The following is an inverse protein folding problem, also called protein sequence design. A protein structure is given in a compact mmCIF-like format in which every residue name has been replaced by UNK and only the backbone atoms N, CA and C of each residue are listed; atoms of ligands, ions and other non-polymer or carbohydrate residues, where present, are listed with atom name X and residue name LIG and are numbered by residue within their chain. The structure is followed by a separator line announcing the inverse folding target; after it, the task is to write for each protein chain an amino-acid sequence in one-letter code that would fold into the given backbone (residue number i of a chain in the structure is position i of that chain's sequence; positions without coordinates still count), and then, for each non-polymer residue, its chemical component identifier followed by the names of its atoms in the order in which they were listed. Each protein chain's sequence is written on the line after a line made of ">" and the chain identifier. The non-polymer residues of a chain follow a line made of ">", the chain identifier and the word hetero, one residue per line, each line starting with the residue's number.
data_IF_889628062658
#
_entry.id   IF_889628062658
#
_cell.length_a   1.000
_cell.length_b   1.000
_cell.length_c   1.000
_cell.angle_alpha   90.00
_cell.angle_beta   90.00
_cell.angle_gamma   90.00
#
_symmetry.space_group_name_H-M   'P 1'
#
loop_
_entity.id
_entity.type
_entity.pdbx_description
1 polymer ?
#
# COMPACT_ATOMS: atom_id res chain seq x y z
N UNK A 1 9.93 -17.55 -53.72
CA UNK A 1 9.09 -18.22 -52.25
C UNK A 1 10.30 -17.99 -50.90
N UNK A 2 11.84 -17.33 -51.30
CA UNK A 2 12.84 -17.92 -50.62
C UNK A 2 13.02 -16.74 -49.32
N UNK A 3 12.85 -15.82 -49.85
CA UNK A 3 13.03 -14.09 -49.01
C UNK A 3 12.39 -13.95 -47.67
N UNK A 4 10.79 -14.64 -47.28
CA UNK A 4 10.20 -14.46 -46.43
C UNK A 4 10.82 -15.33 -44.93
N UNK A 5 11.17 -16.49 -45.35
CA UNK A 5 12.09 -17.60 -44.22
C UNK A 5 13.59 -16.91 -43.72
N UNK A 6 14.32 -15.61 -44.31
CA UNK A 6 15.35 -15.22 -43.98
C UNK A 6 14.90 -14.30 -43.34
N UNK A 7 13.58 -13.67 -42.94
CA UNK A 7 13.58 -12.39 -42.66
C UNK A 7 13.23 -12.56 -40.53
N UNK A 8 12.61 -14.35 -40.43
CA UNK A 8 11.79 -14.92 -39.17
C UNK A 8 12.92 -15.67 -38.45
N UNK A 9 14.63 -15.36 -39.02
CA UNK A 9 15.19 -15.73 -38.22
C UNK A 9 16.09 -14.56 -37.60
N UNK A 10 16.45 -13.51 -38.30
CA UNK A 10 16.99 -12.50 -38.07
C UNK A 10 16.24 -11.29 -36.70
N UNK A 11 15.04 -11.43 -36.46
CA UNK A 11 14.48 -10.62 -35.64
C UNK A 11 14.55 -11.01 -34.19
N UNK A 12 15.04 -12.64 -34.08
CA UNK A 12 15.24 -13.28 -33.15
C UNK A 12 17.04 -13.18 -32.12
N UNK A 13 17.89 -11.88 -32.97
CA UNK A 13 19.19 -12.32 -32.38
C UNK A 13 19.81 -10.39 -31.98
N UNK A 14 18.90 -9.38 -31.90
CA UNK A 14 19.24 -7.91 -31.46
C UNK A 14 18.08 -7.57 -30.27
N UNK A 15 18.88 -7.76 -29.16
CA UNK A 15 18.85 -6.79 -27.92
C UNK A 15 19.38 -7.13 -26.71
N UNK A 16 20.56 -7.45 -26.96
CA UNK A 16 21.34 -8.03 -25.75
C UNK A 16 21.92 -7.05 -25.20
N UNK A 17 21.49 -5.78 -24.75
CA UNK A 17 22.25 -5.08 -23.99
C UNK A 17 21.43 -4.85 -23.18
N UNK A 18 21.63 -4.83 -21.71
CA UNK A 18 20.41 -4.72 -20.62
C UNK A 18 20.56 -2.77 -20.32
N UNK A 19 20.13 -1.73 -21.01
CA UNK A 19 19.89 -0.42 -21.43
C UNK A 19 18.90 -0.57 -20.17
N UNK A 20 19.69 -0.10 -18.65
CA UNK A 20 18.93 0.44 -17.49
C UNK A 20 17.57 0.86 -17.99
N UNK A 21 17.43 1.94 -19.16
CA UNK A 21 16.14 2.43 -19.59
C UNK A 21 14.88 1.10 -19.96
N UNK A 22 15.16 0.37 -20.59
CA UNK A 22 14.52 -0.69 -21.20
C UNK A 22 13.67 -1.76 -19.89
N UNK A 23 15.11 -1.85 -19.11
CA UNK A 23 14.58 -2.72 -18.14
C UNK A 23 13.38 -2.23 -16.60
N UNK A 24 13.98 -0.26 -16.68
CA UNK A 24 12.91 0.40 -16.07
C UNK A 24 11.65 0.37 -16.51
N UNK A 25 11.75 0.94 -17.71
CA UNK A 25 10.21 0.33 -18.62
C UNK A 25 9.32 -0.76 -18.17
N UNK A 26 10.21 -1.82 -18.41
CA UNK A 26 9.23 -2.88 -18.14
C UNK A 26 9.14 -3.44 -16.78
N UNK A 27 10.15 -2.88 -15.83
CA UNK A 27 9.66 -3.02 -14.43
C UNK A 27 8.05 -2.05 -14.23
N UNK A 28 8.13 -1.03 -14.63
CA UNK A 28 7.21 0.10 -14.48
C UNK A 28 5.77 -0.80 -15.25
N UNK A 29 6.01 -1.67 -16.25
CA UNK A 29 5.18 -1.74 -17.08
C UNK A 29 4.19 -3.13 -16.21
N UNK A 30 5.37 -3.77 -16.03
CA UNK A 30 4.89 -5.10 -15.01
C UNK A 30 4.41 -4.47 -13.47
N UNK A 31 4.35 -3.38 -12.55
CA UNK A 31 4.11 -2.48 -11.48
C UNK A 31 2.77 -2.28 -11.87
N UNK A 32 2.63 -1.67 -13.29
CA UNK A 32 1.22 -1.34 -13.33
C UNK A 32 0.23 -2.12 -13.35
N UNK A 33 0.23 -3.15 -13.94
CA UNK A 33 -0.65 -4.49 -14.07
C UNK A 33 -0.79 -5.15 -13.00
N UNK A 34 0.41 -5.30 -11.84
CA UNK A 34 0.22 -5.77 -10.85
C UNK A 34 -1.27 -4.88 -9.86
N UNK A 35 -0.42 -3.20 -9.82
CA UNK A 35 -1.57 -2.34 -9.67
C UNK A 35 -2.72 -2.50 -9.73
N UNK A 36 -3.09 -2.70 -11.11
CA UNK A 36 -4.57 -3.44 -11.66
C UNK A 36 -5.19 -4.48 -11.00
N UNK A 37 -4.70 -5.33 -10.28
CA UNK A 37 -5.12 -6.57 -9.17
C UNK A 37 -4.66 -5.83 -7.81
N UNK A 38 -4.28 -4.77 -7.67
CA UNK A 38 -5.10 -3.88 -6.35
C UNK A 38 -6.64 -3.78 -6.59
N UNK A 39 -7.93 -4.51 -5.38
CA UNK A 39 -8.65 -4.00 -5.62
C UNK A 39 -8.85 -2.76 -4.36
N UNK A 40 -8.75 -1.54 -5.11
CA UNK A 40 -9.06 -0.25 -4.22
C UNK A 40 -10.37 -0.37 -3.54
N UNK A 41 -10.40 -0.46 -2.46
CA UNK A 41 -11.80 -0.45 -1.72
C UNK A 41 -12.45 0.97 -2.21
N UNK A 42 -13.65 0.82 -1.70
CA UNK A 42 -14.78 1.54 -2.43
C UNK A 42 -14.90 2.93 -1.26
N UNK A 43 -15.18 3.77 -1.59
CA UNK A 43 -15.29 4.87 -1.02
C UNK A 43 -16.23 4.55 0.42
N UNK A 44 -17.29 4.14 0.21
CA UNK A 44 -18.28 3.23 0.89
C UNK A 44 -17.32 2.47 2.11
N UNK A 45 -16.26 1.80 1.47
CA UNK A 45 -15.85 0.97 2.74
C UNK A 45 -14.64 1.74 3.45
N UNK A 46 -14.15 2.65 2.67
CA UNK A 46 -12.86 3.36 3.55
C UNK A 46 -13.47 4.26 4.58
N UNK A 47 -14.96 4.90 4.33
CA UNK A 47 -15.58 5.58 5.18
C UNK A 47 -15.90 4.26 6.67
N UNK A 48 -16.90 3.73 6.36
CA UNK A 48 -16.67 2.35 7.67
C UNK A 48 -15.47 2.00 7.99
N UNK A 49 -14.77 1.39 7.30
CA UNK A 49 -13.25 1.34 8.01
C UNK A 49 -12.81 2.54 8.69
N UNK A 50 -12.79 4.19 8.54
CA UNK A 50 -12.69 4.99 9.31
C UNK A 50 -13.11 4.94 10.79
N UNK A 51 -14.64 5.03 10.58
CA UNK A 51 -15.64 5.73 11.49
C UNK A 51 -15.33 3.93 12.70
N UNK A 52 -15.23 2.81 12.15
CA UNK A 52 -14.97 1.83 12.97
C UNK A 52 -13.71 2.29 13.91
N UNK A 53 -12.33 2.53 13.08
CA UNK A 53 -11.52 3.14 13.70
C UNK A 53 -11.95 4.34 15.11
N UNK A 54 -12.44 5.46 14.28
CA UNK A 54 -13.04 6.90 15.36
C UNK A 54 -13.97 5.72 16.24
N UNK A 55 -14.53 5.24 16.39
CA UNK A 55 -15.19 4.32 17.77
C UNK A 55 -14.27 3.74 18.84
N UNK A 56 -13.17 2.85 18.03
CA UNK A 56 -12.47 2.08 18.73
C UNK A 56 -10.78 3.22 19.52
N UNK A 57 -10.85 4.62 18.52
CA UNK A 57 -9.74 5.49 19.21
C UNK A 57 -10.63 6.12 20.87
N UNK A 58 -12.14 6.29 20.25
CA UNK A 58 -12.74 6.83 21.29
C UNK A 58 -13.35 6.23 22.38
N UNK A 59 -13.12 4.71 22.49
CA UNK A 59 -13.16 4.21 23.20
C UNK A 59 -11.86 3.77 23.87
N UNK A 60 -11.03 3.63 23.58
CA UNK A 60 -9.38 3.79 24.07
C UNK A 60 -9.61 5.20 24.81
N UNK A 61 -9.97 6.34 24.23
CA UNK A 61 -9.61 7.86 25.24
C UNK A 61 -10.42 7.87 26.30
N UNK A 62 -11.42 7.26 26.23
CA UNK A 62 -12.47 7.69 27.25
C UNK A 62 -11.59 6.56 29.02
N UNK A 63 -11.16 5.47 28.36
CA UNK A 63 -10.82 4.60 29.26
C UNK A 63 -9.29 4.58 30.07
N UNK A 64 -8.64 5.73 28.92
CA UNK A 64 -7.48 5.91 29.85
C UNK A 64 -7.85 6.96 30.12
N UNK A 65 -8.42 8.11 30.00
CA UNK A 65 -8.66 9.28 30.40
C UNK A 65 -9.11 9.01 31.89
N UNK A 66 -10.23 8.40 32.04
CA UNK A 66 -10.81 7.65 33.18
C UNK A 66 -9.59 7.48 34.35
N UNK A 67 -8.87 6.67 33.83
CA UNK A 67 -7.40 5.67 34.80
C UNK A 67 -6.26 7.13 34.96
N UNK A 68 -6.21 7.89 34.34
CA UNK A 68 -5.50 9.21 34.08
C UNK A 68 -5.92 9.71 35.19
N UNK A 69 -7.30 10.32 35.40
CA UNK A 69 -7.55 10.90 36.58
C UNK A 69 -8.11 10.39 37.80
N UNK A 70 -8.18 9.33 37.88
CA UNK A 70 -8.24 7.97 39.31
C UNK A 70 -6.87 7.96 39.41
N UNK A 71 -5.62 8.21 38.93
CA UNK A 71 -4.62 7.63 39.35
C UNK A 71 -4.05 9.25 39.69
N UNK A 72 -4.74 10.59 39.28
CA UNK A 72 -4.24 11.77 39.80
C UNK A 72 -5.03 12.12 40.71
N UNK A 73 -5.87 11.47 40.93
CA UNK A 73 -6.78 12.02 42.46
C UNK A 73 -6.00 10.97 42.87
N UNK A 74 -5.69 9.76 42.95
CA UNK A 74 -5.33 9.20 44.50
C UNK A 74 -3.93 9.10 44.74
N UNK A 75 -3.14 9.65 43.56
CA UNK A 75 -1.57 10.71 43.92
C UNK A 75 -2.06 11.63 44.97
N UNK A 76 -2.87 12.63 44.15
CA UNK A 76 -2.92 13.98 45.18
C UNK A 76 -3.49 13.74 46.19
N UNK A 77 -4.38 12.66 47.04
CA UNK A 77 -4.33 11.91 48.01
C UNK A 77 -4.16 11.73 48.95
N UNK A 78 -2.71 10.57 48.39
CA UNK A 78 -1.35 10.52 48.88
C UNK A 78 -0.54 11.37 49.23
N UNK A 79 -0.13 12.39 48.05
CA UNK A 79 0.90 13.30 48.48
C UNK A 79 0.58 14.36 49.92
N UNK A 80 -0.79 14.79 49.76
CA UNK A 80 -1.89 15.34 50.56
C UNK A 80 -1.10 15.26 51.80
#
# INVERSE_FOLDING_TARGET
>A
MAKKQIQAGADARSDETPNPVTRFLRYVENARAELRKVTWPTVKETRKATFAVLGFVTVMAVILGLVDLGLSSLIKTILS
#
